data_IF_644882036567
#
_entry.id   IF_644882036567
#
_cell.length_a   1.000
_cell.length_b   1.000
_cell.length_c   1.000
_cell.angle_alpha   90.00
_cell.angle_beta   90.00
_cell.angle_gamma   90.00
#
_symmetry.space_group_name_H-M   'P 1'
#
loop_
_entity.id
_entity.type
_entity.pdbx_description
1 polymer ?
#
# COMPACT_ATOMS: atom_id res chain seq x y z
N UNK A 1 -26.12 -33.10 -1.12
CA UNK A 1 -25.72 -31.76 -1.73
C UNK A 1 -25.07 -30.97 -2.19
N UNK A 2 -25.25 -30.63 -3.54
CA UNK A 2 -24.34 -30.73 -4.68
C UNK A 2 -24.01 -29.12 -4.40
N UNK A 3 -22.60 -29.07 -4.18
CA UNK A 3 -22.10 -27.94 -4.30
C UNK A 3 -22.26 -26.99 -5.96
N UNK A 4 -22.92 -25.76 -5.57
CA UNK A 4 -22.92 -25.38 -6.57
C UNK A 4 -21.77 -24.72 -7.49
N UNK A 5 -21.67 -25.45 -8.88
CA UNK A 5 -20.15 -25.46 -9.48
C UNK A 5 -20.41 -23.99 -10.22
N UNK A 6 -21.43 -23.09 -10.11
CA UNK A 6 -22.06 -22.18 -10.99
C UNK A 6 -21.86 -20.55 -10.49
N UNK A 7 -21.19 -20.57 -9.16
CA UNK A 7 -20.88 -19.60 -8.64
C UNK A 7 -19.97 -18.51 -9.50
N UNK A 8 -19.80 -17.42 -10.61
CA UNK A 8 -18.80 -16.92 -11.09
C UNK A 8 -17.52 -16.18 -10.21
N UNK A 9 -16.69 -16.60 -10.32
CA UNK A 9 -15.48 -16.01 -9.60
C UNK A 9 -15.38 -14.58 -9.07
N UNK A 10 -15.24 -14.65 -8.28
CA UNK A 10 -15.13 -13.11 -7.68
C UNK A 10 -14.45 -12.15 -8.14
N UNK A 11 -14.76 -10.74 -7.88
CA UNK A 11 -14.20 -9.75 -9.20
C UNK A 11 -12.82 -9.79 -8.75
N UNK A 12 -12.22 -9.77 -7.22
CA UNK A 12 -11.30 -9.93 -6.43
C UNK A 12 -10.43 -10.96 -6.29
N UNK A 13 -10.83 -11.97 -6.54
CA UNK A 13 -9.94 -13.59 -6.93
C UNK A 13 -9.54 -13.20 -8.36
N UNK A 14 -10.45 -12.78 -9.42
CA UNK A 14 -9.74 -12.57 -10.84
C UNK A 14 -8.69 -11.70 -10.97
N UNK A 15 -8.78 -10.13 -10.26
CA UNK A 15 -7.92 -9.36 -9.61
C UNK A 15 -6.62 -10.07 -9.19
N UNK A 16 -6.42 -10.56 -8.04
CA UNK A 16 -5.15 -11.46 -7.24
C UNK A 16 -4.83 -12.24 -8.99
N UNK A 17 -5.38 -12.85 -9.41
CA UNK A 17 -5.11 -13.80 -10.78
C UNK A 17 -4.17 -12.89 -12.15
N UNK A 18 -4.67 -11.89 -12.38
CA UNK A 18 -3.98 -11.14 -13.26
C UNK A 18 -2.72 -10.24 -12.59
N UNK A 19 -3.47 -9.82 -11.42
CA UNK A 19 -1.91 -9.02 -11.27
C UNK A 19 -0.95 -9.94 -10.68
N UNK A 20 -0.57 -11.24 -10.23
CA UNK A 20 0.01 -12.36 -9.81
C UNK A 20 1.57 -11.63 -10.54
N UNK A 21 1.66 -12.21 -11.90
CA UNK A 21 2.85 -11.60 -12.32
C UNK A 21 3.34 -10.43 -12.57
N UNK A 22 2.63 -9.39 -12.24
CA UNK A 22 3.64 -8.12 -11.91
C UNK A 22 3.59 -7.78 -10.59
N UNK A 23 3.01 -8.74 -9.42
CA UNK A 23 3.59 -8.91 -8.07
C UNK A 23 4.15 -9.19 -7.77
N UNK A 24 4.35 -10.62 -8.48
CA UNK A 24 6.18 -10.78 -8.49
C UNK A 24 7.41 -10.64 -9.15
N UNK A 25 6.95 -9.57 -9.93
CA UNK A 25 8.33 -8.67 -10.79
C UNK A 25 8.58 -7.56 -9.45
N UNK A 26 7.82 -7.07 -9.09
CA UNK A 26 7.48 -5.97 -8.50
C UNK A 26 8.07 -6.61 -6.44
N UNK A 27 7.80 -7.67 -5.76
CA UNK A 27 8.63 -8.12 -4.97
C UNK A 27 9.98 -8.56 -5.06
N UNK A 28 10.54 -8.80 -6.94
CA UNK A 28 11.99 -9.27 -7.20
C UNK A 28 12.26 -7.94 -6.74
N UNK A 29 12.04 -7.01 -7.62
CA UNK A 29 12.94 -5.47 -7.68
C UNK A 29 12.31 -5.28 -6.17
N UNK A 30 11.53 -5.21 -5.30
CA UNK A 30 11.95 -4.25 -3.83
C UNK A 30 12.92 -5.40 -3.34
N UNK A 31 13.42 -6.86 -3.52
CA UNK A 31 14.62 -7.63 -3.16
C UNK A 31 15.25 -6.90 -3.21
N UNK A 32 15.57 -6.86 -4.57
CA UNK A 32 16.87 -6.69 -4.97
C UNK A 32 17.84 -5.17 -4.73
N UNK A 33 17.11 -4.53 -4.23
CA UNK A 33 17.29 -3.17 -3.16
C UNK A 33 17.53 -2.92 -1.88
N UNK A 34 17.59 -4.51 -1.06
CA UNK A 34 18.06 -4.76 0.00
C UNK A 34 17.16 -4.10 1.23
N UNK A 35 16.04 -3.18 1.63
CA UNK A 35 15.58 -2.30 1.95
C UNK A 35 15.16 -2.41 3.37
N UNK A 36 15.54 -4.00 3.93
CA UNK A 36 16.09 -4.30 5.64
C UNK A 36 17.14 -4.61 6.02
N UNK A 37 18.16 -4.20 5.47
CA UNK A 37 19.46 -4.71 5.34
C UNK A 37 20.58 -3.47 6.27
N UNK A 38 20.33 -2.42 5.84
CA UNK A 38 20.52 -0.55 6.43
C UNK A 38 19.66 0.08 6.24
N UNK A 39 19.90 1.13 7.43
CA UNK A 39 18.89 2.02 7.32
C UNK A 39 18.45 3.38 6.17
N UNK A 40 19.64 3.29 5.49
CA UNK A 40 19.74 4.38 4.10
C UNK A 40 18.76 3.38 2.94
N UNK A 41 18.77 2.40 3.26
CA UNK A 41 18.23 1.23 2.27
C UNK A 41 16.53 1.73 2.63
N UNK A 42 16.14 1.38 3.94
CA UNK A 42 14.64 1.49 4.06
C UNK A 42 14.43 2.85 4.22
N UNK A 43 15.24 4.00 4.06
CA UNK A 43 14.84 5.05 3.79
C UNK A 43 14.68 5.30 2.49
N UNK A 44 15.00 4.87 1.41
CA UNK A 44 14.60 4.73 0.08
C UNK A 44 13.23 4.08 -0.06
N UNK A 45 12.91 2.81 0.33
CA UNK A 45 11.97 2.23 0.70
C UNK A 45 11.06 3.14 0.51
N UNK A 46 10.79 4.12 1.93
CA UNK A 46 9.73 4.74 2.23
C UNK A 46 9.73 5.51 1.26
N UNK A 47 10.66 6.16 0.59
CA UNK A 47 10.49 7.01 -0.30
C UNK A 47 9.67 6.63 -1.30
N UNK A 48 9.34 5.44 -2.40
CA UNK A 48 8.72 4.91 -3.07
C UNK A 48 7.49 4.49 -2.25
N UNK A 49 7.30 4.31 -0.86
CA UNK A 49 5.76 4.15 -0.65
C UNK A 49 4.51 5.16 -0.37
N UNK A 50 5.72 6.29 0.30
CA UNK A 50 5.29 7.70 0.34
C UNK A 50 4.58 8.37 -1.20
N UNK A 51 5.76 7.99 -2.07
CA UNK A 51 4.97 8.51 -3.48
C UNK A 51 3.91 7.91 -4.22
N UNK A 52 4.00 7.04 -3.79
CA UNK A 52 2.96 5.92 -4.57
C UNK A 52 1.38 6.39 -3.42
N UNK A 53 1.95 6.24 -2.36
CA UNK A 53 0.48 6.84 -1.52
C UNK A 53 -0.13 8.11 -1.89
N UNK A 54 0.45 9.23 -1.55
CA UNK A 54 0.75 10.46 -2.12
C UNK A 54 -0.23 10.75 -3.30
N UNK A 55 0.63 9.58 -4.35
CA UNK A 55 -0.44 9.93 -5.73
C UNK A 55 -1.87 9.48 -5.84
N UNK A 56 -2.22 8.48 -4.57
CA UNK A 56 -3.37 7.88 -4.32
C UNK A 56 -4.69 8.64 -3.49
N UNK A 57 -3.76 9.56 -3.27
CA UNK A 57 -4.71 10.66 -1.99
C UNK A 57 -5.75 10.94 -2.25
N UNK A 58 -5.82 11.82 -3.85
CA UNK A 58 -7.13 12.40 -4.63
C UNK A 58 -7.89 11.06 -4.52
N UNK A 59 -7.89 9.45 -4.79
CA UNK A 59 -8.64 8.85 -4.79
C UNK A 59 -9.31 7.89 -3.61
N UNK A 60 -8.48 8.65 -2.27
CA UNK A 60 -8.80 7.47 -0.82
C UNK A 60 -9.74 8.99 -0.66
N UNK A 61 -9.75 10.20 -0.93
CA UNK A 61 -11.01 11.17 -0.81
C UNK A 61 -11.65 11.56 -1.87
N UNK A 62 -12.01 10.84 -2.38
CA UNK A 62 -12.99 11.03 -3.60
C UNK A 62 -14.51 10.47 -3.18
N UNK A 63 -15.33 11.64 -3.21
CA UNK A 63 -17.17 11.15 -2.94
C UNK A 63 -17.59 10.08 -3.37
N UNK A 64 -17.11 9.98 -4.72
CA UNK A 64 -17.77 8.86 -5.75
C UNK A 64 -17.73 7.47 -4.55
N UNK A 65 -15.94 7.38 -4.57
CA UNK A 65 -16.03 6.55 -3.92
C UNK A 65 -15.71 6.08 -2.49
N UNK A 66 -15.99 6.78 -1.96
CA UNK A 66 -16.38 7.08 -0.29
C UNK A 66 -18.20 6.60 -0.14
N UNK A 67 -18.51 6.77 -1.14
CA UNK A 67 -20.03 6.20 -1.14
C UNK A 67 -20.17 4.64 -1.37
N UNK A 68 -18.88 4.09 -1.79
CA UNK A 68 -18.89 2.47 -1.79
C UNK A 68 -17.74 1.94 -0.54
N UNK A 69 -16.91 2.86 -0.57
CA UNK A 69 -16.23 1.81 0.80
C UNK A 69 -16.24 3.36 1.76
N UNK A 70 -17.14 3.45 2.54
CA UNK A 70 -17.62 4.06 3.83
C UNK A 70 -16.41 5.20 4.81
N UNK A 71 -15.30 4.09 4.42
CA UNK A 71 -14.08 4.68 5.45
C UNK A 71 -13.37 4.38 5.29
N UNK A 72 -12.73 4.97 3.32
CA UNK A 72 -11.77 4.56 2.70
C UNK A 72 -10.81 6.13 3.19
N UNK A 73 -11.21 7.25 3.73
CA UNK A 73 -10.04 7.96 3.96
C UNK A 73 -9.28 7.75 4.90
N UNK A 74 -9.52 7.21 5.65
CA UNK A 74 -9.13 6.58 7.13
C UNK A 74 -8.12 5.50 6.82
N UNK A 75 -8.21 4.67 5.35
CA UNK A 75 -7.33 3.86 4.67
C UNK A 75 -6.22 4.39 4.19
N UNK A 76 -5.52 5.34 3.15
CA UNK A 76 -4.48 6.20 3.09
C UNK A 76 -3.49 6.24 4.01
N UNK A 77 -2.43 5.98 3.52
CA UNK A 77 -1.28 5.55 4.75
C UNK A 77 -0.29 7.01 3.90
N UNK A 78 -0.67 8.02 3.18
CA UNK A 78 0.42 8.61 2.80
C UNK A 78 0.70 9.82 4.17
N UNK A 79 0.48 10.20 4.82
CA UNK A 79 0.76 10.84 5.86
C UNK A 79 1.50 10.03 7.05
N UNK A 80 1.51 8.83 7.66
CA UNK A 80 2.21 7.97 8.18
C UNK A 80 3.26 7.86 7.15
N UNK A 81 3.46 8.07 6.08
CA UNK A 81 4.91 7.57 5.10
C UNK A 81 5.62 8.78 5.56
N UNK A 82 5.12 9.84 5.04
CA UNK A 82 5.43 11.00 5.32
C UNK A 82 6.33 11.59 7.32
N UNK A 83 5.42 10.88 7.63
CA UNK A 83 6.07 10.86 9.44
C UNK A 83 7.39 9.98 9.32
N UNK A 84 7.23 9.25 8.76
CA UNK A 84 8.15 8.16 8.83
C UNK A 84 9.53 8.62 7.71
N UNK A 85 9.29 9.32 7.12
CA UNK A 85 10.50 10.28 6.28
C UNK A 85 11.10 11.21 7.49
N UNK A 86 10.10 12.22 7.82
CA UNK A 86 10.48 12.92 8.99
C UNK A 86 10.85 11.96 10.12
N UNK A 87 11.02 11.31 10.36
CA UNK A 87 11.88 10.34 11.50
C UNK A 87 12.54 9.92 11.34
N UNK A 88 13.10 9.61 9.79
CA UNK A 88 14.40 9.02 9.46
C UNK A 88 15.34 10.55 8.44
N UNK A 89 14.68 11.92 9.13
CA UNK A 89 15.66 13.10 8.48
C UNK A 89 15.87 12.75 6.99
N UNK A 90 14.44 12.21 6.54
CA UNK A 90 14.62 12.48 4.84
C UNK A 90 13.49 13.79 4.56
N UNK A 91 13.67 14.40 3.36
CA UNK A 91 13.23 15.36 2.79
C UNK A 91 11.46 14.98 1.89
N UNK A 92 10.72 15.62 1.96
CA UNK A 92 9.47 15.15 1.55
C UNK A 92 9.65 15.20 0.02
N UNK A 93 9.77 13.94 -0.96
CA UNK A 93 10.13 14.12 -2.61
C UNK A 93 9.28 15.12 -2.81
N UNK A 94 9.59 15.50 -4.65
CA UNK A 94 8.78 16.22 -5.56
C UNK A 94 8.05 14.97 -5.93
N UNK A 95 6.74 15.09 -6.26
CA UNK A 95 5.61 14.32 -7.12
C UNK A 95 6.87 13.87 -8.11
N UNK A 96 6.55 12.30 -9.17
CA UNK A 96 6.94 12.58 -10.19
C UNK A 96 5.80 12.54 -11.63
N UNK A 97 6.74 12.62 -12.49
CA UNK A 97 5.59 12.31 -13.61
C UNK A 97 5.08 11.30 -13.83
N UNK A 98 3.69 11.33 -14.19
CA UNK A 98 3.12 9.99 -14.62
C UNK A 98 2.07 9.37 -13.49
N UNK A 99 1.84 10.17 -12.42
CA UNK A 99 0.92 10.14 -11.55
C UNK A 99 -0.61 10.07 -12.19
N UNK A 100 -1.40 8.89 -11.52
CA UNK A 100 -2.96 8.76 -11.56
C UNK A 100 -3.81 9.99 -11.51
N UNK A 101 -4.22 10.35 -12.75
CA UNK A 101 -5.22 12.01 -13.13
C UNK A 101 -6.65 11.44 -13.27
N UNK A 102 -7.63 11.46 -12.73
CA UNK A 102 -8.65 11.57 -12.55
C UNK A 102 -9.40 9.83 -13.40
N UNK A 103 -9.14 9.27 -12.95
CA UNK A 103 -9.13 7.84 -13.27
C UNK A 103 -10.97 7.52 -13.66
N UNK A 104 -11.47 6.64 -14.09
CA UNK A 104 -12.71 6.07 -13.93
C UNK A 104 -12.80 5.34 -13.11
N UNK A 105 -14.11 4.89 -12.29
CA UNK A 105 -14.34 4.72 -10.83
C UNK A 105 -14.05 3.12 -11.03
N UNK A 106 -13.78 2.55 -12.42
CA UNK A 106 -12.98 1.20 -12.34
C UNK A 106 -11.50 1.06 -12.08
N UNK A 107 -10.99 1.57 -13.05
CA UNK A 107 -9.51 2.01 -12.94
C UNK A 107 -9.33 2.18 -11.42
N UNK A 108 -9.76 3.40 -10.62
CA UNK A 108 -9.82 4.23 -8.94
C UNK A 108 -9.97 2.51 -8.37
N UNK A 109 -10.99 1.72 -8.18
CA UNK A 109 -10.99 0.41 -7.82
C UNK A 109 -9.80 -0.11 -8.13
N UNK A 110 -9.49 -0.22 -9.11
CA UNK A 110 -7.96 -0.79 -9.27
C UNK A 110 -6.80 -0.59 -8.72
N UNK A 111 -6.51 0.47 -8.68
CA UNK A 111 -5.27 1.34 -7.80
C UNK A 111 -5.94 1.51 -6.81
N UNK A 112 -7.01 1.19 -5.82
CA UNK A 112 -7.62 0.89 -4.82
C UNK A 112 -7.02 -0.21 -3.96
N UNK A 113 -7.59 -1.58 -5.15
CA UNK A 113 -7.07 -2.84 -5.15
C UNK A 113 -5.70 -3.18 -4.55
N UNK A 114 -5.00 -2.40 -5.37
CA UNK A 114 -3.21 -3.14 -5.22
C UNK A 114 -2.67 -2.29 -4.18
N UNK A 115 -3.52 -1.17 -3.79
CA UNK A 115 -2.86 -0.28 -2.39
C UNK A 115 -3.37 -0.68 -1.08
N UNK A 116 -4.59 -1.11 -1.09
CA UNK A 116 -4.85 -2.03 0.16
C UNK A 116 -4.22 -3.35 -0.60
N UNK A 117 -3.65 -3.80 -0.76
CA UNK A 117 -3.48 -5.29 -0.98
C UNK A 117 -2.32 -5.16 -0.39
N UNK A 118 -1.08 -4.03 -0.86
CA UNK A 118 -0.01 -3.72 -0.30
C UNK A 118 -0.09 -3.88 1.09
N UNK A 119 -0.97 -3.53 1.89
CA UNK A 119 -1.20 -3.77 3.66
C UNK A 119 -0.90 -5.08 3.66
N UNK A 120 -1.50 -6.16 3.53
CA UNK A 120 -1.41 -7.61 4.03
C UNK A 120 -0.29 -8.25 3.93
N UNK A 121 1.43 -7.74 2.65
CA UNK A 121 2.68 -7.64 3.36
C UNK A 121 3.38 -7.10 4.56
N UNK A 122 2.85 -5.88 4.67
CA UNK A 122 3.49 -5.19 5.80
C UNK A 122 3.41 -5.65 7.51
N UNK A 123 2.77 -6.46 7.78
CA UNK A 123 3.07 -7.57 8.81
C UNK A 123 4.34 -7.82 8.75
N UNK A 124 4.78 -8.63 7.90
CA UNK A 124 6.27 -9.06 7.51
C UNK A 124 7.15 -8.13 7.48
N UNK A 125 6.67 -7.34 6.84
CA UNK A 125 7.80 -6.23 6.59
C UNK A 125 7.64 -5.12 7.93
N UNK A 126 7.37 -5.17 9.00
CA UNK A 126 7.23 -4.48 9.98
C UNK A 126 8.19 -5.06 11.16
N UNK A 127 8.36 -6.52 10.86
CA UNK A 127 9.17 -6.97 11.70
C UNK A 127 10.62 -7.31 11.34
N UNK A 128 10.87 -7.06 10.11
CA UNK A 128 11.83 -6.49 9.45
C UNK A 128 12.88 -5.24 9.83
N UNK A 129 11.80 -4.19 9.78
CA UNK A 129 11.90 -2.79 10.08
C UNK A 129 12.23 -3.07 11.44
N UNK A 130 11.87 -3.58 12.81
CA UNK A 130 12.09 -3.80 13.91
C UNK A 130 13.71 -4.60 14.05
N UNK A 131 14.44 -4.45 13.36
CA UNK A 131 15.99 -5.26 13.40
C UNK A 131 16.65 -4.23 13.01
N UNK A 132 16.20 -3.45 12.34
CA UNK A 132 16.94 -1.06 11.95
C UNK A 132 16.50 -0.66 13.30
N UNK A 133 15.57 -1.54 14.50
CA UNK A 133 15.22 0.26 15.38
C UNK A 133 14.04 0.71 14.89
N UNK A 134 13.38 0.41 14.02
CA UNK A 134 12.16 0.86 13.92
C UNK A 134 11.15 0.48 14.26
N UNK A 135 9.74 1.12 14.78
CA UNK A 135 8.22 0.79 15.28
C UNK A 135 6.89 1.24 14.14
N UNK A 136 5.81 0.96 14.21
CA UNK A 136 4.90 1.96 14.04
C UNK A 136 4.71 3.57 14.93
N UNK A 137 5.65 3.47 15.78
CA UNK A 137 5.59 4.91 16.47
C UNK A 137 6.78 5.44 15.88
N UNK A 138 7.73 5.32 15.31
CA UNK A 138 9.38 5.78 14.85
C UNK A 138 9.65 4.92 13.55
N UNK A 139 9.75 5.62 12.44
CA UNK A 139 10.33 5.34 10.95
C UNK A 139 9.03 4.35 10.20
N UNK A 140 8.44 3.90 11.27
CA UNK A 140 7.74 2.49 10.54
C UNK A 140 6.14 2.66 10.45
N UNK A 141 5.53 3.70 10.83
CA UNK A 141 3.79 3.91 10.87
C UNK A 141 3.35 3.33 9.59
N UNK A 142 3.87 3.66 8.78
CA UNK A 142 3.18 3.70 7.39
C UNK A 142 3.09 1.53 7.31
N UNK A 143 3.91 0.73 8.05
CA UNK A 143 3.75 -0.50 7.87
C UNK A 143 2.28 -1.08 9.57
N UNK A 144 2.66 0.27 10.00
CA UNK A 144 1.65 -0.35 11.63
C UNK A 144 -0.24 -1.20 10.98
N UNK A 145 -0.41 -1.45 11.77
CA UNK A 145 -2.02 -2.37 12.15
C UNK A 145 -2.72 -1.12 11.52
N UNK A 146 -3.44 -1.06 10.73
CA UNK A 146 -4.60 -0.53 10.62
C UNK A 146 -5.53 -0.03 11.84
N UNK A 147 -6.68 1.03 12.04
CA UNK A 147 -7.67 0.56 13.05
C UNK A 147 -8.86 -0.60 12.78
N UNK A 148 -8.85 -1.47 13.41
CA UNK A 148 -9.93 -2.83 13.03
C UNK A 148 -9.03 -4.12 12.51
N UNK A 149 -7.94 -3.87 12.12
CA UNK A 149 -6.80 -4.97 11.94
C UNK A 149 -6.90 -5.07 10.53
N UNK A 150 -5.87 -6.24 9.95
CA UNK A 150 -5.36 -6.15 8.57
C UNK A 150 -6.19 -7.11 7.94
N UNK A 151 -7.52 -7.69 8.41
CA UNK A 151 -8.25 -9.04 8.12
C UNK A 151 -9.52 -8.16 7.75
N UNK A 152 -10.04 -6.82 8.13
CA UNK A 152 -11.05 -6.50 7.94
C UNK A 152 -11.30 -5.32 6.71
N UNK A 153 -9.65 -5.28 5.51
CA UNK A 153 -9.34 -5.02 4.28
C UNK A 153 -10.34 -4.77 3.00
#
# INVERSE_FOLDING_TARGET
MTLDQNRPTLRSQRLNQITHAPHEQLDKAVKAYAPFETLAGYARFVVAQYLFQSELQGLYNEPALQAIISDLPARCRAEQAKADLADLNMDTPLPVAGAVRSPGTAEALGWLFVSEGSKLGAAFLIKRAEALQLSDRFGARHLGEPAGGRAAG
#
